data_IF_551120345729
#
_entry.id   IF_551120345729
#
_cell.length_a   1.000
_cell.length_b   1.000
_cell.length_c   1.000
_cell.angle_alpha   90.00
_cell.angle_beta   90.00
_cell.angle_gamma   90.00
#
_symmetry.space_group_name_H-M   'P 1'
#
loop_
_entity.id
_entity.type
_entity.pdbx_description
1 polymer ?
#
# COMPACT_ATOMS: atom_id res chain seq x y z
N UNK A 1 -25.03 -8.20 13.03
CA UNK A 1 -24.72 -7.13 12.20
C UNK A 1 -23.81 -6.65 11.31
N UNK A 2 -24.31 -6.31 10.32
CA UNK A 2 -23.61 -5.74 9.12
C UNK A 2 -22.12 -5.32 9.44
N UNK A 3 -20.94 -5.45 9.27
CA UNK A 3 -19.46 -4.92 9.20
C UNK A 3 -19.55 -4.33 8.33
N UNK A 4 -20.33 -3.33 8.41
CA UNK A 4 -20.20 -2.21 6.81
C UNK A 4 -19.97 -0.91 7.57
N UNK A 5 -19.27 0.07 7.23
CA UNK A 5 -19.77 1.68 7.87
C UNK A 5 -20.57 2.05 7.57
N UNK A 6 -20.90 2.20 6.10
CA UNK A 6 -22.48 2.57 5.36
C UNK A 6 -23.07 2.05 4.23
N UNK A 7 -23.95 2.29 3.78
CA UNK A 7 -24.78 1.70 2.89
C UNK A 7 -23.75 1.54 1.29
N UNK A 8 -23.06 3.00 1.16
CA UNK A 8 -22.65 3.11 0.36
C UNK A 8 -21.42 1.54 -0.27
N UNK A 9 -21.05 1.24 0.66
CA UNK A 9 -19.80 -0.32 0.30
C UNK A 9 -20.55 -1.22 0.01
N UNK A 10 -22.05 -1.33 -0.13
CA UNK A 10 -22.87 -2.60 -0.16
C UNK A 10 -23.79 -2.38 -1.98
N UNK A 11 -23.83 -1.14 -1.79
CA UNK A 11 -24.25 -0.46 -2.95
C UNK A 11 -24.05 -1.24 -4.70
N UNK A 12 -24.96 -1.11 -5.46
CA UNK A 12 -24.96 -1.49 -7.02
C UNK A 12 -23.78 -1.05 -7.59
N UNK A 13 -22.80 -1.97 -8.11
CA UNK A 13 -21.33 -1.53 -8.87
C UNK A 13 -21.64 -0.54 -10.15
N UNK A 14 -22.90 -0.61 -10.68
CA UNK A 14 -23.14 0.45 -11.52
C UNK A 14 -23.41 2.10 -11.48
N UNK A 15 -23.93 1.68 -9.88
CA UNK A 15 -24.65 2.76 -9.35
C UNK A 15 -23.29 4.03 -8.95
N UNK A 16 -22.77 3.11 -8.43
CA UNK A 16 -21.35 3.24 -7.75
C UNK A 16 -20.64 4.08 -8.93
N UNK A 17 -20.24 3.41 -9.96
CA UNK A 17 -19.71 3.89 -10.83
C UNK A 17 -20.22 5.40 -11.74
N UNK A 18 -21.46 5.12 -11.83
CA UNK A 18 -22.11 6.50 -12.52
C UNK A 18 -21.87 7.44 -11.34
N UNK A 19 -22.02 7.22 -9.87
CA UNK A 19 -21.75 8.79 -8.79
C UNK A 19 -20.27 8.63 -9.40
N UNK A 20 -19.52 7.79 -9.11
CA UNK A 20 -18.02 8.45 -8.93
C UNK A 20 -17.93 8.83 -10.55
N UNK A 21 -18.03 9.02 -11.83
CA UNK A 21 -17.95 9.23 -12.60
C UNK A 21 -19.00 10.77 -13.03
N UNK A 22 -20.30 10.97 -12.71
CA UNK A 22 -20.59 12.37 -12.32
C UNK A 22 -20.07 13.14 -11.35
N UNK A 23 -19.25 13.13 -10.37
CA UNK A 23 -18.15 13.79 -9.56
C UNK A 23 -17.03 14.07 -10.45
N UNK A 24 -16.51 13.37 -10.98
CA UNK A 24 -15.33 13.36 -11.21
C UNK A 24 -15.53 14.65 -11.96
N UNK A 25 -16.07 14.81 -13.19
CA UNK A 25 -15.53 16.65 -13.29
C UNK A 25 -15.76 17.93 -13.10
N UNK A 26 -16.07 17.47 -11.64
CA UNK A 26 -16.22 18.96 -10.88
C UNK A 26 -15.01 18.79 -9.89
N UNK A 27 -14.14 17.37 -9.85
CA UNK A 27 -13.46 17.13 -9.26
C UNK A 27 -11.92 17.46 -9.84
N UNK A 28 -11.59 17.41 -11.37
CA UNK A 28 -11.17 17.67 -12.09
C UNK A 28 -10.77 19.24 -12.17
N UNK A 29 -11.95 19.62 -12.49
CA UNK A 29 -12.43 21.57 -12.65
C UNK A 29 -12.03 22.17 -11.29
N UNK A 30 -12.17 21.74 -9.94
CA UNK A 30 -11.71 21.79 -8.85
C UNK A 30 -9.63 21.73 -8.51
N UNK A 31 -9.14 20.82 -8.68
CA UNK A 31 -8.02 20.43 -8.96
C UNK A 31 -7.35 21.36 -10.07
N UNK A 32 -7.81 21.99 -10.95
CA UNK A 32 -7.33 22.90 -12.23
C UNK A 32 -7.25 24.40 -11.46
N UNK A 33 -8.58 24.64 -10.86
CA UNK A 33 -8.53 26.12 -10.32
C UNK A 33 -8.03 26.07 -9.37
N UNK A 34 -7.53 24.95 -8.45
CA UNK A 34 -6.89 25.55 -7.01
C UNK A 34 -5.82 24.90 -7.12
N UNK A 35 -5.21 24.16 -7.74
CA UNK A 35 -3.72 23.23 -7.64
C UNK A 35 -2.87 23.73 -8.83
N UNK A 36 -2.01 24.61 -8.60
CA UNK A 36 -1.61 25.40 -9.73
C UNK A 36 -0.64 24.25 -10.69
N UNK A 37 -0.06 22.99 -10.44
CA UNK A 37 0.59 21.73 -11.00
C UNK A 37 -0.88 21.69 -11.97
N UNK A 38 -2.21 21.01 -11.44
CA UNK A 38 -3.04 20.47 -12.48
C UNK A 38 -3.45 21.71 -13.19
N UNK A 39 -3.43 22.78 -12.95
CA UNK A 39 -4.10 23.73 -14.17
C UNK A 39 -2.83 23.78 -15.28
N UNK A 40 -1.51 23.46 -15.16
CA UNK A 40 -0.53 23.45 -16.04
C UNK A 40 -0.58 21.89 -16.57
N UNK A 41 -0.79 20.93 -15.96
CA UNK A 41 -0.24 19.54 -16.66
C UNK A 41 -1.80 19.24 -17.27
N UNK A 42 -3.17 19.98 -17.27
CA UNK A 42 -4.23 19.68 -17.61
C UNK A 42 -4.05 20.69 -19.08
N UNK A 43 -3.62 21.61 -18.92
CA UNK A 43 -3.98 23.02 -20.20
C UNK A 43 -4.51 22.42 -21.05
N UNK A 44 -5.35 22.90 -21.45
CA UNK A 44 -6.41 22.96 -22.56
C UNK A 44 -7.15 21.40 -22.30
N UNK A 45 -7.71 20.66 -21.25
CA UNK A 45 -8.41 20.11 -20.90
C UNK A 45 -9.67 20.32 -20.92
N UNK A 46 -11.22 19.81 -20.92
CA UNK A 46 -12.43 20.15 -20.60
C UNK A 46 -12.68 19.18 -19.64
N UNK A 47 -13.29 19.67 -18.46
CA UNK A 47 -13.01 19.13 -17.26
C UNK A 47 -14.65 18.27 -17.60
N UNK A 48 -15.67 18.85 -17.67
CA UNK A 48 -16.70 18.61 -18.53
C UNK A 48 -16.30 17.35 -19.25
N UNK A 49 -15.93 17.09 -19.93
CA UNK A 49 -15.58 15.49 -20.48
C UNK A 49 -15.31 14.35 -20.11
N UNK A 50 -14.21 15.11 -19.18
CA UNK A 50 -14.14 13.46 -18.24
C UNK A 50 -15.27 13.12 -17.14
N UNK A 51 -16.08 11.78 -17.75
CA UNK A 51 -17.17 11.36 -17.32
C UNK A 51 -17.29 10.35 -17.97
N UNK A 52 -15.76 9.11 -17.76
CA UNK A 52 -15.57 7.75 -18.12
C UNK A 52 -14.53 7.30 -17.98
N UNK A 53 -14.23 5.78 -17.64
CA UNK A 53 -13.03 5.89 -17.22
C UNK A 53 -11.62 6.17 -18.31
N UNK A 54 -12.49 6.07 -19.84
CA UNK A 54 -11.47 6.06 -20.88
C UNK A 54 -11.28 7.27 -21.02
N UNK A 55 -11.57 8.47 -20.95
CA UNK A 55 -11.61 9.81 -20.45
C UNK A 55 -10.56 10.20 -19.37
N UNK A 56 -10.90 9.47 -18.37
CA UNK A 56 -9.51 9.45 -17.65
C UNK A 56 -8.74 8.73 -17.81
N UNK A 57 -8.90 7.51 -18.20
CA UNK A 57 -6.91 7.46 -18.64
C UNK A 57 -6.12 8.29 -19.37
N UNK A 58 -6.86 8.90 -20.64
CA UNK A 58 -6.28 10.15 -20.91
C UNK A 58 -5.92 11.26 -20.54
N UNK A 59 -6.15 11.62 -19.47
CA UNK A 59 -5.18 12.58 -18.48
C UNK A 59 -3.50 12.11 -18.26
N UNK A 60 -2.81 13.22 -18.39
CA UNK A 60 -1.28 12.44 -18.30
C UNK A 60 -1.39 12.39 -16.20
N UNK A 61 -0.68 11.10 -15.88
CA UNK A 61 -0.13 10.69 -14.68
C UNK A 61 0.83 11.65 -14.05
N UNK A 62 0.27 11.50 -12.53
CA UNK A 62 1.17 12.27 -12.20
C UNK A 62 2.04 11.20 -10.88
N UNK A 63 3.15 11.51 -10.67
CA UNK A 63 4.36 10.26 -10.33
C UNK A 63 4.52 10.66 -9.07
N UNK A 64 4.27 9.85 -7.61
CA UNK A 64 5.22 9.99 -6.56
C UNK A 64 6.77 9.53 -6.79
N UNK A 65 7.69 9.00 -7.35
CA UNK A 65 8.82 9.03 -7.85
C UNK A 65 9.23 10.94 -8.40
N UNK A 66 8.47 11.93 -9.12
CA UNK A 66 8.73 13.09 -9.10
C UNK A 66 8.41 14.07 -8.08
N UNK A 67 7.61 13.58 -7.24
CA UNK A 67 7.47 14.47 -6.18
C UNK A 67 8.21 15.76 -5.24
N UNK A 68 9.74 14.88 -5.05
CA UNK A 68 10.92 16.01 -4.57
C UNK A 68 11.24 16.72 -5.12
N UNK A 69 11.37 16.68 -6.71
CA UNK A 69 11.60 17.41 -7.34
C UNK A 69 10.40 18.88 -7.69
N UNK A 70 9.33 18.16 -7.73
CA UNK A 70 8.31 19.14 -7.90
C UNK A 70 8.06 19.80 -6.55
N UNK A 71 8.19 19.31 -5.62
CA UNK A 71 8.38 20.13 -4.09
C UNK A 71 9.55 21.11 -3.69
N UNK A 72 10.53 20.66 -4.23
CA UNK A 72 11.53 21.76 -4.57
C UNK A 72 11.09 22.72 -5.30
N UNK A 73 10.83 22.46 -6.56
CA UNK A 73 10.33 23.73 -7.63
C UNK A 73 9.18 24.46 -6.99
N UNK A 74 8.08 23.98 -6.15
CA UNK A 74 7.19 24.85 -5.95
C UNK A 74 6.69 24.46 -4.08
N UNK A 75 7.33 24.79 -3.03
CA UNK A 75 7.02 24.62 -1.79
C UNK A 75 5.92 24.67 -1.38
N UNK A 76 5.48 24.52 -0.03
CA UNK A 76 5.82 22.97 -0.01
C UNK A 76 5.61 22.02 -0.44
N UNK A 77 4.75 21.68 -1.28
CA UNK A 77 3.53 20.36 -1.66
C UNK A 77 3.82 20.34 -3.65
N UNK A 78 4.66 21.07 -3.97
CA UNK A 78 4.80 20.91 -5.55
C UNK A 78 3.85 21.21 -6.37
N UNK A 79 2.69 22.37 -5.99
CA UNK A 79 1.82 22.68 -6.31
C UNK A 79 0.37 21.99 -6.76
N UNK A 80 0.76 21.00 -5.74
CA UNK A 80 -0.49 20.09 -5.99
C UNK A 80 -1.46 19.99 -5.06
N UNK A 81 -1.33 20.84 -3.83
CA UNK A 81 -2.29 21.26 -3.16
C UNK A 81 -3.01 22.39 -3.10
N UNK A 82 -4.98 22.65 -3.05
CA UNK A 82 -5.24 23.50 -3.37
C UNK A 82 -5.99 24.01 -1.51
N UNK A 83 -5.84 23.95 -0.87
CA UNK A 83 -6.13 24.63 0.43
C UNK A 83 -4.53 24.76 1.09
N UNK A 84 -4.59 26.22 0.95
CA UNK A 84 -2.73 26.99 1.30
C UNK A 84 -2.47 25.95 2.80
N UNK A 85 -0.81 26.09 2.94
CA UNK A 85 -0.97 25.59 4.48
C UNK A 85 -1.21 26.40 5.86
N UNK A 86 -1.78 27.37 5.83
CA UNK A 86 -2.22 28.09 7.04
C UNK A 86 -3.61 27.11 7.18
N UNK A 87 -4.21 26.59 6.01
CA UNK A 87 -5.64 25.95 6.12
C UNK A 87 -5.81 25.23 6.69
N UNK A 88 -4.59 23.98 6.94
CA UNK A 88 -4.57 22.51 6.71
C UNK A 88 -4.55 22.08 8.39
N UNK A 89 -5.09 20.93 9.07
CA UNK A 89 -4.68 20.96 10.23
C UNK A 89 -3.32 20.17 11.00
N UNK A 90 -2.57 19.71 9.79
CA UNK A 90 -1.27 19.34 9.71
C UNK A 90 -0.42 19.15 8.68
N UNK A 91 0.85 19.12 8.48
CA UNK A 91 1.52 19.17 7.90
C UNK A 91 3.04 17.96 8.17
N UNK A 92 2.48 16.78 7.39
CA UNK A 92 3.91 15.66 7.54
C UNK A 92 4.93 15.95 6.48
N UNK A 93 5.99 15.13 6.88
CA UNK A 93 7.48 14.82 5.98
C UNK A 93 7.58 13.61 6.23
N UNK A 94 6.95 12.43 5.06
CA UNK A 94 7.56 11.31 5.11
C UNK A 94 9.31 11.17 4.11
N UNK A 95 9.32 10.06 4.76
CA UNK A 95 10.62 10.00 3.77
C UNK A 95 10.83 9.88 2.19
N UNK A 96 12.03 10.93 2.26
CA UNK A 96 12.44 11.48 0.38
C UNK A 96 12.80 12.93 0.18
N UNK A 97 13.03 13.86 1.42
CA UNK A 97 11.37 13.99 2.03
C UNK A 97 10.70 14.41 1.05
N UNK A 98 9.12 14.26 1.52
CA UNK A 98 7.87 14.83 1.23
C UNK A 98 7.48 15.04 1.49
N UNK A 99 5.90 15.85 1.21
CA UNK A 99 5.69 16.42 2.31
C UNK A 99 4.29 16.39 1.74
N UNK A 100 3.00 16.24 3.06
CA UNK A 100 1.55 15.61 2.88
C UNK A 100 0.91 16.45 3.55
N UNK A 101 -0.51 16.95 3.12
CA UNK A 101 -1.32 18.36 3.82
C UNK A 101 -1.58 17.42 4.45
N UNK A 102 -2.37 17.44 5.62
CA UNK A 102 -3.40 16.80 6.15
C UNK A 102 -5.26 18.10 6.43
N UNK A 103 -5.97 17.96 5.81
CA UNK A 103 -7.24 18.65 5.87
C UNK A 103 -7.91 18.77 7.20
N UNK A 104 -9.36 19.68 7.37
CA UNK A 104 -9.42 19.24 8.75
C UNK A 104 -10.33 18.53 8.96
N UNK A 105 -10.81 17.94 7.34
CA UNK A 105 -12.49 16.94 7.28
C UNK A 105 -12.02 16.09 8.12
N UNK A 106 -13.17 15.69 9.12
CA UNK A 106 -13.33 13.67 9.44
C UNK A 106 -12.86 13.27 8.79
N UNK A 107 -12.32 12.11 9.00
CA UNK A 107 -11.46 10.98 8.88
C UNK A 107 -10.96 10.89 7.43
N UNK A 108 -9.93 12.40 7.45
CA UNK A 108 -9.27 13.00 6.04
C UNK A 108 -8.69 11.57 5.22
N UNK A 109 -8.02 10.80 5.69
CA UNK A 109 -7.64 9.74 5.23
C UNK A 109 -8.34 8.42 4.88
N UNK A 110 -9.49 8.47 5.23
CA UNK A 110 -10.91 7.33 5.44
C UNK A 110 -10.23 6.25 5.45
N UNK A 111 -9.92 5.65 6.79
CA UNK A 111 -9.35 4.96 7.55
C UNK A 111 -10.59 4.12 8.35
N UNK A 112 -11.76 4.89 8.53
CA UNK A 112 -12.66 4.19 9.48
C UNK A 112 -13.36 3.24 8.43
N UNK A 113 -13.53 3.29 6.79
CA UNK A 113 -14.40 1.80 7.05
C UNK A 113 -13.02 1.11 6.60
N UNK A 114 -11.78 0.70 6.89
CA UNK A 114 -10.84 -0.17 6.94
C UNK A 114 -11.03 -0.52 8.11
N UNK A 115 -11.39 0.32 9.32
CA UNK A 115 -11.27 0.08 11.03
C UNK A 115 -12.48 -0.75 11.21
N UNK A 116 -13.55 -0.56 10.83
CA UNK A 116 -14.96 -1.03 10.93
C UNK A 116 -14.95 -2.48 9.86
N UNK A 117 -14.12 -2.64 9.11
CA UNK A 117 -14.50 -3.39 7.81
C UNK A 117 -13.28 -4.78 8.97
N UNK A 118 -12.18 -3.94 9.54
CA UNK A 118 -11.37 -5.14 10.91
C UNK A 118 -12.10 -5.05 11.95
N UNK A 119 -13.62 -4.86 12.26
CA UNK A 119 -14.06 -5.16 13.44
C UNK A 119 -13.94 -4.31 14.44
N UNK A 120 -13.30 -3.23 14.29
CA UNK A 120 -13.06 -1.76 15.07
C UNK A 120 -15.00 -1.37 15.59
N UNK A 121 -15.17 -0.98 16.76
CA UNK A 121 -16.76 -0.34 17.30
C UNK A 121 -16.21 0.90 18.32
N UNK A 122 -17.44 1.53 17.94
CA UNK A 122 -17.71 2.88 19.09
C UNK A 122 -17.39 2.36 20.63
N UNK A 123 -16.26 2.60 21.40
CA UNK A 123 -15.98 2.36 22.87
C UNK A 123 -14.97 1.47 22.87
N UNK A 124 -14.26 1.03 21.42
CA UNK A 124 -13.21 0.57 21.43
C UNK A 124 -11.60 1.08 22.04
N UNK A 125 -11.17 0.58 23.12
CA UNK A 125 -9.63 1.35 22.92
C UNK A 125 -8.63 0.68 22.50
N UNK A 126 -8.11 1.30 21.68
CA UNK A 126 -6.86 0.77 20.31
C UNK A 126 -5.93 1.70 21.06
N UNK A 127 -4.47 0.43 20.75
CA UNK A 127 -3.12 0.71 20.60
C UNK A 127 -2.70 1.30 19.45
N UNK A 128 -2.79 2.24 19.21
CA UNK A 128 -1.95 3.37 17.80
C UNK A 128 -0.33 3.13 17.59
N UNK A 129 0.32 1.99 17.14
CA UNK A 129 1.58 1.75 17.18
C UNK A 129 2.44 2.74 15.71
N UNK A 130 1.54 3.23 15.09
CA UNK A 130 2.49 4.01 13.94
C UNK A 130 2.87 5.19 14.35
N UNK A 131 3.93 5.41 13.67
CA UNK A 131 4.90 7.23 14.37
C UNK A 131 3.88 7.85 13.87
N UNK A 132 4.22 8.67 15.00
CA UNK A 132 3.23 10.43 15.15
C UNK A 132 4.04 11.48 14.98
N UNK A 133 5.52 11.12 15.08
CA UNK A 133 6.85 11.82 14.31
C UNK A 133 7.33 12.14 13.22
N UNK A 134 6.55 13.42 12.99
CA UNK A 134 6.48 13.72 11.83
C UNK A 134 6.11 13.39 10.18
N UNK A 135 5.42 12.14 10.34
CA UNK A 135 5.17 10.71 9.37
C UNK A 135 3.78 11.07 9.43
N UNK A 136 3.02 10.78 8.65
CA UNK A 136 1.52 10.78 8.31
C UNK A 136 0.43 9.27 9.23
N UNK A 137 0.91 8.44 9.44
CA UNK A 137 0.81 7.50 9.82
C UNK A 137 -0.46 7.16 10.85
N UNK A 138 0.14 7.92 12.07
CA UNK A 138 -0.33 8.22 13.35
C UNK A 138 -1.64 8.86 13.46
N UNK A 139 -1.30 9.69 12.84
CA UNK A 139 -2.28 10.95 12.68
C UNK A 139 -3.40 10.09 11.83
N UNK A 140 -3.35 9.65 10.70
CA UNK A 140 -3.95 8.71 9.83
C UNK A 140 -5.00 7.88 10.62
N UNK A 141 -4.25 6.81 11.35
CA UNK A 141 -5.43 6.04 11.94
C UNK A 141 -5.60 6.40 12.88
N UNK A 142 -5.07 7.48 14.11
CA UNK A 142 -5.97 8.15 15.42
C UNK A 142 -7.70 9.14 14.72
N UNK A 143 -7.14 9.54 13.91
CA UNK A 143 -8.32 10.00 12.98
C UNK A 143 -9.52 9.34 12.61
N UNK A 144 -9.19 8.11 12.05
CA UNK A 144 -10.09 7.18 11.52
C UNK A 144 -10.95 6.80 12.95
N UNK A 145 -9.79 6.34 13.99
CA UNK A 145 -10.47 5.77 14.79
C UNK A 145 -11.00 6.60 15.69
N UNK A 146 -11.26 7.88 16.14
CA UNK A 146 -11.80 8.69 16.84
C UNK A 146 -12.98 9.13 15.75
N UNK A 147 -12.87 9.21 14.43
CA UNK A 147 -14.52 8.88 13.57
C UNK A 147 -15.52 7.80 14.00
N UNK A 148 -14.62 6.65 14.38
CA UNK A 148 -15.57 5.35 14.77
C UNK A 148 -15.56 5.44 15.56
N UNK A 149 -15.26 6.45 16.55
CA UNK A 149 -15.42 6.47 18.24
C UNK A 149 -14.90 6.21 19.28
N UNK A 150 -13.65 5.32 18.59
CA UNK A 150 -12.48 4.80 19.39
C UNK A 150 -11.66 6.07 20.60
N UNK A 151 -10.99 5.17 21.32
CA UNK A 151 -10.18 5.81 22.52
C UNK A 151 -8.68 5.41 22.25
N UNK A 152 -7.70 6.19 22.05
CA UNK A 152 -6.61 5.85 21.43
C UNK A 152 -5.64 5.80 22.29
N UNK A 153 -4.72 4.64 22.47
CA UNK A 153 -3.21 4.95 23.07
C UNK A 153 -2.43 5.54 21.93
N UNK A 154 -1.94 6.46 21.87
CA UNK A 154 -0.78 7.27 21.05
C UNK A 154 0.33 6.42 21.26
N UNK A 155 0.91 4.90 20.85
CA UNK A 155 1.97 4.52 21.25
C UNK A 155 3.11 4.99 20.65
N UNK A 156 2.91 4.97 19.08
CA UNK A 156 3.56 5.47 18.24
C UNK A 156 4.52 4.37 18.48
N UNK A 157 5.89 4.48 17.51
CA UNK A 157 7.52 3.62 17.34
C UNK A 157 7.98 3.26 18.29
N UNK A 158 8.67 2.24 18.59
CA UNK A 158 9.76 1.86 19.67
C UNK A 158 8.92 1.62 20.83
N UNK A 159 10.16 1.24 21.99
CA UNK A 159 9.61 1.56 23.11
C UNK A 159 9.15 0.46 23.62
N UNK A 160 9.23 -0.65 23.00
CA UNK A 160 8.60 -2.14 23.38
C UNK A 160 8.27 -2.67 24.34
N UNK A 161 9.22 -2.60 25.48
CA UNK A 161 8.70 -2.58 26.99
C UNK A 161 7.69 -1.79 27.59
N UNK A 162 7.88 -0.54 27.41
CA UNK A 162 6.49 0.59 27.65
C UNK A 162 5.45 -0.13 26.98
N UNK A 163 5.56 -0.27 25.65
CA UNK A 163 4.26 -0.62 24.88
C UNK A 163 3.64 -2.25 25.26
N UNK A 164 4.73 -2.81 26.02
CA UNK A 164 3.71 -3.97 26.37
C UNK A 164 3.01 -3.86 27.87
N UNK A 165 3.90 -3.18 28.76
CA UNK A 165 3.29 -2.43 30.02
C UNK A 165 2.37 -1.88 29.79
N UNK A 166 1.62 -0.82 28.81
CA UNK A 166 0.32 -0.39 28.49
C UNK A 166 -0.66 -1.17 27.88
N UNK A 167 0.16 -2.57 27.40
CA UNK A 167 -0.95 -3.55 26.95
C UNK A 167 -1.70 -4.20 28.37
N UNK A 168 -0.84 -4.49 28.99
CA UNK A 168 -1.49 -4.93 30.18
C UNK A 168 -2.10 -4.46 31.11
N UNK A 169 -2.02 -2.97 31.25
CA UNK A 169 -2.69 -2.02 32.27
C UNK A 169 -3.61 -1.37 31.82
N UNK A 170 -4.08 -1.25 30.04
CA UNK A 170 -4.60 -0.33 29.69
C UNK A 170 -5.59 -1.49 28.82
N UNK A 171 -5.30 -2.69 28.60
CA UNK A 171 -6.50 -3.73 28.24
C UNK A 171 -6.58 -2.92 26.79
N UNK A 172 -6.14 -2.52 25.85
CA UNK A 172 -6.80 -2.14 24.44
C UNK A 172 -7.48 -3.92 23.95
N UNK A 173 -8.53 -3.18 23.22
CA UNK A 173 -9.18 -4.30 22.59
C UNK A 173 -8.47 -4.51 21.14
N UNK A 174 -7.81 -3.38 20.25
CA UNK A 174 -7.49 -3.53 18.97
C UNK A 174 -6.17 -3.13 19.01
N UNK A 175 -5.38 -3.12 17.66
CA UNK A 175 -4.26 -2.28 17.55
C UNK A 175 -4.31 -1.96 15.97
N UNK A 176 -3.37 -0.65 16.32
CA UNK A 176 -3.36 -0.64 14.77
C UNK A 176 -1.54 -0.21 14.89
N UNK A 177 -0.86 -0.67 13.73
CA UNK A 177 0.64 -0.34 13.28
C UNK A 177 1.29 -1.32 12.50
N UNK A 178 2.51 -1.88 12.18
CA UNK A 178 2.98 -2.72 11.60
C UNK A 178 2.74 -4.00 11.65
N UNK A 179 2.51 -5.14 11.39
CA UNK A 179 2.40 -6.59 11.59
C UNK A 179 3.45 -7.11 12.54
N UNK A 180 4.54 -6.52 12.26
CA UNK A 180 6.11 -7.13 12.48
C UNK A 180 6.29 -6.80 13.98
N UNK A 181 5.77 -5.49 14.26
CA UNK A 181 5.86 -4.35 15.52
C UNK A 181 4.86 -4.78 16.14
N UNK A 182 3.28 -5.58 16.14
CA UNK A 182 2.53 -6.01 17.38
C UNK A 182 3.00 -7.62 17.91
N UNK A 183 4.11 -8.41 16.37
CA UNK A 183 4.32 -9.62 17.07
C UNK A 183 5.58 -9.14 18.25
N UNK A 184 6.57 -8.05 17.65
CA UNK A 184 7.42 -7.94 18.84
C UNK A 184 7.06 -7.29 20.35
N UNK A 185 5.59 -6.55 20.28
CA UNK A 185 5.39 -6.76 21.77
C UNK A 185 4.71 -7.54 22.18
N UNK A 186 3.89 -8.53 21.44
CA UNK A 186 3.18 -10.01 22.31
C UNK A 186 4.42 -10.30 23.07
N UNK A 187 5.66 -11.07 21.90
CA UNK A 187 6.46 -11.23 22.34
C UNK A 187 7.25 -10.98 23.43
N UNK A 188 7.58 -9.60 23.94
CA UNK A 188 7.90 -8.91 25.34
C UNK A 188 6.55 -8.83 26.12
N UNK A 189 5.62 -9.19 25.86
CA UNK A 189 4.28 -9.80 26.81
C UNK A 189 5.04 -10.88 27.54
N UNK A 190 4.73 -12.29 26.53
CA UNK A 190 5.46 -13.35 27.35
C UNK A 190 6.99 -13.19 27.78
N UNK A 191 7.79 -12.62 27.67
CA UNK A 191 8.88 -12.32 28.09
C UNK A 191 9.03 -11.37 29.20
N UNK A 192 7.88 -10.90 29.72
CA UNK A 192 7.78 -10.40 30.99
C UNK A 192 6.41 -10.79 31.75
N UNK A 193 6.02 -11.58 31.34
CA UNK A 193 4.91 -12.38 32.11
C UNK A 193 3.67 -11.60 31.98
N UNK A 194 3.74 -10.68 31.13
CA UNK A 194 2.62 -9.66 31.42
C UNK A 194 1.56 -9.83 30.12
N UNK A 195 0.17 -10.39 30.98
CA UNK A 195 -1.47 -10.33 29.95
C UNK A 195 -1.00 -9.65 28.91
N UNK A 196 -1.70 -9.98 27.65
CA UNK A 196 -1.73 -9.48 26.46
C UNK A 196 -3.42 -10.18 25.77
N UNK A 197 -4.11 -11.00 26.11
CA UNK A 197 -5.06 -11.19 25.93
C UNK A 197 -6.11 -10.42 25.32
N UNK A 198 -6.45 -9.15 25.82
CA UNK A 198 -7.34 -7.85 25.83
C UNK A 198 -7.54 -7.86 23.98
N UNK A 199 -6.13 -7.85 23.81
CA UNK A 199 -6.19 -7.42 22.12
C UNK A 199 -6.44 -8.97 20.72
N UNK A 200 -7.97 -8.37 21.02
CA UNK A 200 -8.92 -9.64 19.79
C UNK A 200 -8.25 -9.59 18.55
N UNK A 201 -8.86 -7.89 17.72
CA UNK A 201 -8.73 -7.36 16.40
C UNK A 201 -7.05 -6.46 16.25
N UNK A 202 -6.33 -6.54 14.88
CA UNK A 202 -5.79 -5.70 14.35
C UNK A 202 -5.61 -5.29 12.61
N UNK A 203 -5.64 -3.94 12.85
CA UNK A 203 -5.81 -3.33 11.52
C UNK A 203 -4.14 -3.13 11.15
N UNK A 204 -3.44 -3.61 10.39
CA UNK A 204 -2.06 -3.73 10.06
C UNK A 204 -1.60 -2.80 8.44
N UNK A 205 -0.81 -2.34 8.70
CA UNK A 205 -0.08 -1.48 6.78
C UNK A 205 1.13 -1.36 7.40
N UNK A 206 1.88 -0.52 6.24
CA UNK A 206 3.05 0.05 6.16
C UNK A 206 4.39 -0.76 5.59
N UNK A 207 3.87 -2.23 5.83
CA UNK A 207 4.40 -3.42 5.57
C UNK A 207 3.93 -4.76 4.82
N UNK A 208 4.34 -5.45 4.21
CA UNK A 208 4.08 -6.65 4.01
C UNK A 208 3.61 -7.52 5.07
N UNK A 209 2.19 -7.78 4.78
CA UNK A 209 1.86 -8.93 6.21
C UNK A 209 2.20 -10.06 5.81
N UNK A 210 3.19 -11.06 6.23
CA UNK A 210 4.13 -12.17 6.23
C UNK A 210 3.00 -13.11 5.96
N UNK A 211 2.84 -14.11 5.98
CA UNK A 211 1.87 -15.64 6.42
C UNK A 211 2.33 -16.13 7.78
N UNK A 212 3.21 -16.55 8.26
CA UNK A 212 3.94 -16.33 9.11
C UNK A 212 3.40 -15.49 10.08
N UNK A 213 3.19 -14.07 10.14
CA UNK A 213 3.06 -12.94 11.48
C UNK A 213 1.61 -12.90 11.60
N UNK A 214 0.85 -13.61 10.18
CA UNK A 214 -0.32 -13.77 10.32
C UNK A 214 -0.98 -15.06 10.77
N UNK A 215 -0.43 -15.95 10.77
CA UNK A 215 -0.64 -17.58 11.96
C UNK A 215 0.09 -17.21 13.34
N UNK A 216 0.98 -16.57 13.42
CA UNK A 216 1.13 -16.21 14.62
C UNK A 216 -0.13 -15.33 15.18
N UNK A 217 -0.21 -14.19 15.18
CA UNK A 217 -1.32 -13.50 15.72
C UNK A 217 -2.74 -14.57 15.73
N UNK A 218 -3.00 -15.06 14.48
CA UNK A 218 -4.37 -16.06 14.86
C UNK A 218 -3.95 -16.83 15.18
N UNK A 219 -2.85 -17.62 15.76
CA UNK A 219 -2.68 -18.68 17.09
C UNK A 219 -2.78 -17.84 18.27
N UNK A 220 -2.79 -17.07 18.40
CA UNK A 220 -3.15 -15.76 19.41
C UNK A 220 -4.44 -15.09 19.59
N UNK A 221 -5.41 -15.96 18.28
CA UNK A 221 -6.84 -15.22 18.93
C UNK A 221 -6.75 -14.16 18.52
N UNK A 222 -5.87 -13.44 17.61
CA UNK A 222 -6.09 -12.13 17.16
C UNK A 222 -6.35 -12.07 15.55
N UNK A 223 -7.97 -11.60 14.93
CA UNK A 223 -8.58 -11.55 13.76
C UNK A 223 -7.59 -10.22 13.39
N UNK A 224 -6.43 -10.37 12.47
CA UNK A 224 -5.61 -9.24 12.09
C UNK A 224 -6.37 -9.50 10.33
N UNK A 225 -6.42 -7.93 9.96
CA UNK A 225 -6.91 -7.61 8.60
C UNK A 225 -5.20 -6.65 7.98
N UNK A 226 -5.20 -6.22 6.84
CA UNK A 226 -4.65 -5.14 6.49
C UNK A 226 -5.16 -4.39 5.46
N UNK A 227 -4.11 -3.15 5.75
CA UNK A 227 -4.79 -2.09 4.98
C UNK A 227 -3.91 -1.38 3.58
N UNK A 228 -3.80 -1.43 2.52
CA UNK A 228 -3.48 -0.84 1.49
C UNK A 228 -3.49 0.66 2.12
N UNK A 229 -2.40 1.86 2.01
CA UNK A 229 -2.67 2.84 1.74
C UNK A 229 -0.51 3.79 1.49
N UNK A 230 -0.93 5.16 1.12
CA UNK A 230 0.51 5.95 1.06
C UNK A 230 -0.34 6.94 1.74
N UNK A 231 1.05 7.70 2.46
CA UNK A 231 1.04 9.12 2.75
C UNK A 231 0.58 10.12 2.24
N UNK A 232 0.40 9.84 1.10
CA UNK A 232 -0.37 11.21 0.41
C UNK A 232 -2.19 10.94 -0.03
N UNK A 233 -2.14 10.18 -0.08
CA UNK A 233 -3.63 8.99 -0.41
C UNK A 233 -4.07 9.01 0.57
N UNK A 234 -3.93 8.17 1.85
CA UNK A 234 -4.36 7.95 3.26
C UNK A 234 -4.90 6.42 2.70
N UNK A 235 -5.89 5.85 3.01
CA UNK A 235 -6.07 4.47 2.76
C UNK A 235 -6.76 3.89 1.29
N UNK A 236 -6.40 3.70 0.71
CA UNK A 236 -6.65 3.35 -0.51
C UNK A 236 -7.78 1.75 -0.85
N UNK A 237 -7.36 0.97 -0.08
CA UNK A 237 -7.99 -0.65 -0.08
C UNK A 237 -7.31 -1.01 1.21
N UNK A 238 -8.64 -2.08 1.53
CA UNK A 238 -8.38 -2.89 2.93
C UNK A 238 -9.05 -4.34 2.97
N UNK A 239 -8.61 -4.89 3.45
CA UNK A 239 -8.78 -6.55 3.58
C UNK A 239 -10.35 -6.71 4.23
N UNK A 240 -11.35 -7.08 4.09
CA UNK A 240 -12.45 -7.97 4.64
C UNK A 240 -12.16 -9.01 5.78
N UNK A 241 -13.53 -9.47 5.97
CA UNK A 241 -13.97 -10.96 6.48
C UNK A 241 -13.77 -11.64 5.27
N UNK A 242 -13.81 -11.51 4.43
CA UNK A 242 -13.61 -12.81 3.15
C UNK A 242 -12.29 -13.15 2.76
N UNK A 243 -11.42 -12.59 3.50
CA UNK A 243 -10.05 -12.30 3.15
C UNK A 243 -9.33 -12.83 1.82
N UNK A 244 -10.36 -12.12 0.62
CA UNK A 244 -9.99 -12.05 -0.71
C UNK A 244 -9.44 -10.77 -1.47
N UNK A 245 -8.43 -10.44 -1.29
CA UNK A 245 -8.10 -9.33 -2.18
C UNK A 245 -8.46 -8.14 -0.66
N UNK A 246 -8.44 -6.90 -1.46
CA UNK A 246 -8.29 -5.89 -0.54
C UNK A 246 -9.35 -4.88 -1.46
N UNK A 247 -10.65 -4.68 -0.55
CA UNK A 247 -11.82 -3.51 -1.18
C UNK A 247 -11.30 -2.21 -1.18
N UNK A 248 -11.62 -1.77 -2.16
CA UNK A 248 -11.27 -0.22 -2.50
C UNK A 248 -12.24 0.61 -2.00
N UNK A 249 -11.30 1.65 -1.34
CA UNK A 249 -12.01 2.65 -0.43
C UNK A 249 -13.24 3.55 -1.48
N UNK A 250 -14.25 3.81 -0.83
CA UNK A 250 -15.45 4.44 -1.52
C UNK A 250 -15.07 6.27 -2.08
N UNK A 251 -13.68 6.45 -1.64
CA UNK A 251 -13.73 7.88 -1.84
C UNK A 251 -12.65 7.91 -2.67
N UNK A 252 -11.91 6.98 -3.45
CA UNK A 252 -10.70 6.67 -4.59
C UNK A 252 -11.79 6.09 -6.12
N UNK A 253 -11.07 6.52 -6.86
CA UNK A 253 -10.79 5.69 -8.27
C UNK A 253 -9.23 4.95 -8.50
N UNK A 254 -9.46 3.31 -8.61
CA UNK A 254 -8.32 3.15 -8.47
C UNK A 254 -8.29 2.35 -10.00
N UNK A 255 -7.12 2.71 -10.86
CA UNK A 255 -6.68 2.11 -12.11
C UNK A 255 -5.36 1.29 -11.69
N UNK A 256 -5.34 -0.02 -12.90
CA UNK A 256 -4.12 -0.89 -12.67
C UNK A 256 -3.70 -0.50 -14.28
N UNK A 257 -2.61 0.29 -14.16
CA UNK A 257 -1.76 0.57 -15.57
C UNK A 257 -0.57 -0.48 -15.81
N UNK A 258 -0.41 -0.03 -17.19
CA UNK A 258 1.21 0.02 -17.44
C UNK A 258 2.42 0.56 -16.90
N UNK A 259 2.91 0.08 -16.16
CA UNK A 259 4.18 1.23 -15.67
C UNK A 259 5.09 2.07 -16.75
N UNK A 260 4.95 3.13 -16.69
CA UNK A 260 5.61 4.28 -16.93
C UNK A 260 4.96 5.01 -18.60
N UNK A 261 3.82 4.26 -18.76
CA UNK A 261 3.28 4.62 -20.01
C UNK A 261 1.71 4.93 -19.25
N UNK A 262 1.23 4.39 -17.72
CA UNK A 262 0.03 4.70 -17.61
C UNK A 262 -1.35 4.93 -18.10
N UNK A 263 -1.02 3.50 -19.36
CA UNK A 263 -2.03 2.67 -19.87
C UNK A 263 -2.99 1.88 -19.21
N UNK A 264 -4.33 2.16 -18.62
CA UNK A 264 -4.94 0.80 -18.55
C UNK A 264 -4.95 -0.94 -19.11
N UNK A 265 -4.48 -1.57 -18.03
CA UNK A 265 -4.60 -2.82 -18.14
C UNK A 265 -5.81 -3.35 -17.64
N UNK A 266 -6.11 -4.93 -18.46
CA UNK A 266 -7.00 -5.79 -18.59
C UNK A 266 -7.10 -6.34 -16.74
N UNK A 267 -7.93 -6.92 -16.71
CA UNK A 267 -8.40 -7.27 -15.04
C UNK A 267 -7.43 -8.57 -14.86
N UNK A 268 -6.77 -9.07 -13.51
CA UNK A 268 -6.32 -9.84 -13.70
C UNK A 268 -4.31 -9.56 -13.88
N UNK A 269 -4.45 -8.53 -14.69
CA UNK A 269 -3.05 -8.48 -15.35
C UNK A 269 -1.95 -7.59 -14.10
N UNK A 270 -1.23 -7.00 -13.99
CA UNK A 270 -0.19 -6.66 -12.77
C UNK A 270 0.38 -5.61 -13.38
N UNK A 271 -0.17 -4.40 -12.97
CA UNK A 271 0.61 -3.20 -13.29
C UNK A 271 0.39 -2.36 -11.89
N UNK A 272 0.96 -0.97 -12.12
CA UNK A 272 0.97 0.04 -10.90
C UNK A 272 -0.06 0.71 -10.79
N UNK A 273 -0.50 0.77 -9.72
CA UNK A 273 -1.76 1.51 -9.01
C UNK A 273 -1.46 2.34 -9.23
N UNK A 274 -2.05 3.33 -9.79
CA UNK A 274 -2.94 4.50 -10.20
C UNK A 274 -4.04 4.97 -9.45
N UNK A 275 -4.09 6.43 -8.67
CA UNK A 275 -4.96 6.99 -8.03
C UNK A 275 -6.06 7.60 -7.97
N UNK A 276 -7.28 8.04 -7.99
CA UNK A 276 -7.88 9.63 -8.04
C UNK A 276 -8.71 9.47 -7.15
N UNK A 277 -8.15 10.74 -6.50
CA UNK A 277 -9.03 11.08 -4.80
C UNK A 277 -10.29 11.89 -5.61
N UNK A 278 -11.29 11.74 -4.05
CA UNK A 278 -12.09 13.02 -3.84
C UNK A 278 -11.59 14.05 -3.39
N UNK A 279 -10.23 14.07 -2.78
CA UNK A 279 -10.08 15.39 -1.50
C UNK A 279 -9.78 16.83 -1.99
N UNK A 280 -10.59 17.45 -1.81
CA UNK A 280 -10.44 19.02 -1.85
C UNK A 280 -9.40 20.24 -1.35
N UNK A 281 -8.85 19.44 -0.35
CA UNK A 281 -7.44 20.10 -0.22
C UNK A 281 -6.02 19.49 -0.75
N UNK A 282 -6.01 18.66 -1.62
CA UNK A 282 -5.20 17.50 -1.89
C UNK A 282 -6.18 16.87 -3.01
N UNK A 283 -6.07 17.54 -4.07
CA UNK A 283 -6.58 16.70 -5.08
C UNK A 283 -6.48 16.05 -6.32
N UNK A 284 -5.34 14.83 -5.73
CA UNK A 284 -4.41 13.55 -6.85
C UNK A 284 -5.24 13.61 -7.45
N UNK A 285 -4.74 13.88 -8.73
CA UNK A 285 -5.85 12.67 -10.09
C UNK A 285 -4.59 12.03 -10.64
N UNK A 286 -4.86 10.90 -11.17
CA UNK A 286 -4.26 9.81 -11.99
C UNK A 286 -2.79 9.93 -11.22
N UNK A 287 -2.94 10.08 -9.73
CA UNK A 287 -1.79 9.64 -8.73
C UNK A 287 -1.14 8.40 -9.14
N UNK A 288 0.26 8.22 -9.96
CA UNK A 288 1.09 6.54 -9.55
C UNK A 288 1.79 6.56 -8.76
N UNK A 289 1.49 5.50 -7.90
CA UNK A 289 1.64 5.39 -6.28
C UNK A 289 3.34 4.89 -6.62
N UNK A 290 3.92 4.06 -7.70
CA UNK A 290 5.06 3.29 -7.73
C UNK A 290 4.73 2.12 -6.80
N UNK A 291 3.61 1.39 -6.67
CA UNK A 291 3.28 0.18 -5.85
C UNK A 291 2.67 -0.60 -7.63
N UNK A 292 2.87 -2.25 -7.44
CA UNK A 292 2.25 -2.71 -7.97
C UNK A 292 1.04 -3.53 -7.33
N UNK A 293 0.11 -4.05 -8.12
CA UNK A 293 -0.93 -4.46 -7.73
C UNK A 293 -1.97 -5.14 -9.48
N UNK A 294 -3.37 -6.33 -9.13
CA UNK A 294 -4.00 -6.20 -10.01
C UNK A 294 -5.40 -6.23 -9.52
N UNK A 295 -5.97 -6.14 -10.44
CA UNK A 295 -7.92 -6.28 -10.22
C UNK A 295 -8.01 -7.80 -9.81
N UNK A 296 -8.78 -8.02 -8.19
CA UNK A 296 -8.94 -8.96 -8.49
C UNK A 296 -11.01 -9.42 -9.16
N UNK A 297 -10.93 -9.97 -10.21
CA UNK A 297 -12.24 -9.70 -10.90
C UNK A 297 -13.05 -10.17 -9.61
N UNK A 298 -14.61 -10.56 -9.74
CA UNK A 298 -15.51 -11.15 -9.36
C UNK A 298 -16.37 -10.16 -8.42
N UNK A 299 -17.39 -10.96 -6.98
CA UNK A 299 -18.13 -10.29 -6.13
C UNK A 299 -17.35 -10.77 -5.07
N UNK A 300 -17.16 -9.87 -3.94
CA UNK A 300 -16.79 -10.47 -2.20
C UNK A 300 -17.81 -10.96 -1.64
N UNK A 301 -17.52 -12.10 -1.22
CA UNK A 301 -18.31 -12.83 -0.25
C UNK A 301 -18.74 -11.78 0.85
N UNK A 302 -17.88 -10.70 1.35
CA UNK A 302 -18.29 -10.12 2.26
C UNK A 302 -19.67 -8.88 2.05
N UNK A 303 -19.93 -8.84 0.92
CA UNK A 303 -21.28 -8.39 0.42
C UNK A 303 -20.64 -7.09 0.35
N UNK A 304 -19.43 -6.62 0.09
CA UNK A 304 -18.89 -5.20 -0.12
C UNK A 304 -18.97 -5.63 -2.37
N UNK A 305 -19.09 -4.49 -2.84
CA UNK A 305 -19.58 -4.68 -4.21
C UNK A 305 -18.38 -3.54 -4.83
N UNK A 306 -17.31 -2.72 -4.26
CA UNK A 306 -16.79 -2.24 -4.92
C UNK A 306 -15.55 -2.98 -5.55
N UNK A 307 -14.34 -2.80 -6.18
CA UNK A 307 -13.33 -3.34 -6.99
C UNK A 307 -12.21 -3.72 -6.26
N UNK A 308 -11.91 -5.26 -6.04
CA UNK A 308 -11.08 -5.37 -5.38
C UNK A 308 -9.39 -5.75 -5.86
N UNK A 309 -8.69 -5.40 -5.50
CA UNK A 309 -7.12 -5.39 -6.01
C UNK A 309 -6.47 -6.68 -5.20
N UNK A 310 -5.38 -7.30 -5.57
CA UNK A 310 -4.81 -8.22 -4.54
C UNK A 310 -4.07 -8.06 -3.84
N UNK A 311 -3.95 -6.61 -3.82
CA UNK A 311 -2.71 -6.26 -2.77
C UNK A 311 -1.60 -6.07 -3.17
N UNK A 312 -0.36 -5.28 -2.24
CA UNK A 312 0.65 -4.91 -2.53
C UNK A 312 1.46 -6.09 -2.98
N UNK A 313 2.13 -5.88 -4.25
CA UNK A 313 3.08 -6.60 -5.48
C UNK A 313 3.89 -6.13 -5.69
N UNK A 314 4.41 -5.75 -5.05
CA UNK A 314 6.08 -4.77 -4.64
C UNK A 314 5.79 -3.59 -5.43
N UNK A 315 7.51 -3.44 -5.72
CA UNK A 315 7.61 -1.60 -6.64
C UNK A 315 7.55 -1.68 -7.91
N UNK A 316 6.86 -0.85 -8.57
CA UNK A 316 6.92 -0.37 -9.78
C UNK A 316 8.35 -0.33 -10.96
N UNK A 317 9.45 0.55 -9.44
CA UNK A 317 10.39 0.81 -10.20
C UNK A 317 11.22 -0.34 -10.02
N UNK A 318 11.01 -1.20 -9.22
CA UNK A 318 11.97 -3.06 -9.35
C UNK A 318 11.72 -3.69 -10.28
N UNK A 319 10.65 -3.70 -11.24
CA UNK A 319 10.23 -4.14 -12.39
C UNK A 319 11.44 -3.99 -13.42
N UNK A 320 11.49 -4.79 -14.17
CA UNK A 320 13.05 -5.09 -14.86
C UNK A 320 12.19 -5.84 -16.63
N UNK A 321 12.59 -5.32 -17.13
CA UNK A 321 12.58 -5.97 -18.68
C UNK A 321 13.78 -6.70 -18.93
N UNK A 322 13.71 -8.37 -18.87
CA UNK A 322 14.59 -9.38 -19.44
C UNK A 322 14.14 -9.68 -20.46
N UNK A 323 15.75 -9.67 -21.89
CA UNK A 323 14.80 -10.85 -22.99
C UNK A 323 13.74 -10.26 -23.47
N UNK A 324 12.93 -9.27 -23.26
CA UNK A 324 11.58 -8.93 -23.64
C UNK A 324 10.51 -9.18 -22.53
N UNK A 325 10.32 -9.40 -21.70
CA UNK A 325 9.70 -10.27 -20.74
C UNK A 325 9.91 -9.46 -19.61
N UNK A 326 8.81 -9.14 -18.57
CA UNK A 326 9.18 -8.00 -17.63
C UNK A 326 8.79 -8.76 -16.56
N UNK A 327 10.13 -8.79 -15.62
CA UNK A 327 10.12 -9.20 -14.64
C UNK A 327 9.65 -8.56 -13.23
N UNK A 328 8.94 -9.10 -12.35
CA UNK A 328 8.20 -8.08 -11.27
C UNK A 328 8.99 -9.19 -10.13
N UNK A 329 8.85 -8.34 -8.84
CA UNK A 329 8.93 -8.25 -7.53
C UNK A 329 8.23 -9.63 -7.42
N UNK A 330 6.72 -9.50 -7.25
CA UNK A 330 5.74 -10.56 -6.68
C UNK A 330 6.35 -12.31 -7.35
N UNK A 331 6.87 -12.14 -8.33
CA UNK A 331 7.15 -13.44 -9.20
C UNK A 331 9.12 -13.88 -8.01
N UNK A 332 9.35 -13.19 -7.95
CA UNK A 332 10.87 -13.44 -7.21
C UNK A 332 10.18 -13.66 -5.25
N UNK A 333 9.03 -12.91 -5.23
CA UNK A 333 8.98 -13.43 -3.98
C UNK A 333 8.00 -14.71 -3.96
N UNK A 334 7.25 -15.31 -4.62
CA UNK A 334 6.82 -16.86 -4.78
C UNK A 334 7.86 -17.64 -5.15
N UNK A 335 8.89 -17.40 -5.86
CA UNK A 335 9.68 -18.36 -6.22
C UNK A 335 10.37 -18.69 -4.33
N UNK A 336 10.69 -17.61 -3.77
CA UNK A 336 11.22 -17.65 -2.21
C UNK A 336 10.16 -18.15 -1.86
N UNK A 337 9.18 -18.08 -1.12
CA UNK A 337 7.93 -19.02 -1.00
C UNK A 337 7.88 -20.29 -1.51
N UNK A 338 7.60 -20.41 -2.97
CA UNK A 338 7.48 -22.20 -2.96
C UNK A 338 8.73 -22.82 -2.65
N UNK A 339 9.80 -22.35 -2.11
CA UNK A 339 11.15 -23.11 -1.99
C UNK A 339 11.62 -22.88 -0.24
N UNK A 340 10.42 -22.18 -0.09
CA UNK A 340 10.50 -22.39 1.77
C UNK A 340 11.86 -21.36 1.84
N UNK A 341 12.28 -20.46 1.21
CA UNK A 341 14.08 -19.01 1.20
C UNK A 341 13.15 -18.45 2.05
N UNK A 342 14.36 -17.65 2.92
CA UNK A 342 13.69 -16.70 3.82
C UNK A 342 13.95 -14.90 3.06
N UNK A 343 15.30 -15.18 1.99
CA UNK A 343 15.57 -14.00 1.67
C UNK A 343 16.63 -14.24 0.04
N UNK A 344 16.14 -13.96 -0.78
CA UNK A 344 16.93 -13.81 -2.23
C UNK A 344 16.77 -12.42 -3.29
N UNK A 345 17.60 -12.21 -3.63
CA UNK A 345 17.53 -11.09 -4.86
C UNK A 345 17.86 -11.35 -6.23
N UNK A 346 16.83 -11.13 -7.13
CA UNK A 346 17.22 -11.32 -8.94
C UNK A 346 18.07 -10.10 -9.27
N UNK A 347 19.38 -10.48 -9.74
CA UNK A 347 19.99 -9.76 -10.55
C UNK A 347 20.44 -9.44 -11.30
N UNK A 348 19.98 -8.31 -12.51
CA UNK A 348 20.12 -8.16 -13.76
C UNK A 348 21.31 -7.71 -14.22
N UNK A 349 22.41 -8.11 -15.11
CA UNK A 349 22.88 -8.15 -15.78
C UNK A 349 23.02 -8.21 -17.26
N UNK A 350 23.95 -7.62 -18.08
CA UNK A 350 24.63 -8.03 -19.31
C UNK A 350 25.90 -8.77 -19.31
N UNK A 351 26.34 -9.62 -20.13
CA UNK A 351 27.08 -10.31 -20.67
C UNK A 351 27.29 -10.44 -22.22
N UNK A 352 28.76 -10.11 -22.49
CA UNK A 352 28.62 -10.13 -24.01
C UNK A 352 27.36 -9.17 -25.01
N UNK A 353 26.71 -8.53 -24.33
CA UNK A 353 26.00 -8.06 -25.11
C UNK A 353 24.51 -8.55 -24.67
N UNK A 354 24.24 -9.61 -23.80
CA UNK A 354 22.83 -10.43 -23.58
C UNK A 354 22.84 -10.00 -22.10
N UNK A 355 21.34 -10.82 -22.16
CA UNK A 355 20.71 -9.63 -20.93
C UNK A 355 21.05 -11.38 -20.31
N UNK A 356 22.08 -11.07 -18.88
CA UNK A 356 21.90 -12.06 -17.92
C UNK A 356 21.21 -12.02 -16.34
N UNK A 357 20.51 -13.20 -16.03
CA UNK A 357 19.36 -13.04 -14.62
C UNK A 357 19.89 -13.83 -13.62
N UNK A 358 20.46 -13.79 -13.01
CA UNK A 358 20.92 -14.58 -11.60
C UNK A 358 20.40 -14.26 -10.14
N UNK A 359 19.73 -15.24 -9.75
CA UNK A 359 19.25 -15.60 -8.31
C UNK A 359 19.69 -15.68 -7.61
N UNK A 360 19.93 -14.54 -6.99
CA UNK A 360 20.95 -14.76 -5.17
C UNK A 360 20.02 -15.08 -3.98
N UNK A 361 20.31 -16.23 -3.38
CA UNK A 361 19.36 -16.59 -2.37
C UNK A 361 20.52 -16.66 -0.96
N UNK A 362 20.12 -15.69 -0.42
CA UNK A 362 20.70 -16.48 1.58
C UNK A 362 20.49 -17.71 1.99
N UNK A 363 21.94 -18.34 1.78
CA UNK A 363 21.82 -19.87 2.39
C UNK A 363 22.81 -20.38 2.99
N UNK A 364 22.91 -21.05 4.03
CA UNK A 364 24.14 -20.94 4.36
C UNK A 364 25.14 -22.78 3.37
N UNK A 365 24.14 -23.37 2.93
CA UNK A 365 24.55 -24.35 2.21
C UNK A 365 23.47 -24.93 1.21
N UNK A 366 23.56 -24.48 0.40
CA UNK A 366 23.05 -25.13 -1.08
C UNK A 366 23.63 -26.25 -2.33
N UNK A 367 22.59 -27.19 -2.42
CA UNK A 367 22.87 -28.11 -3.19
C UNK A 367 22.42 -27.84 -4.83
N UNK A 368 23.14 -28.84 -5.73
CA UNK A 368 22.70 -28.52 -6.81
C UNK A 368 21.41 -29.00 -7.34
N UNK A 369 20.58 -29.70 -6.53
CA UNK A 369 19.25 -30.08 -6.80
C UNK A 369 18.69 -29.18 -6.33
N UNK A 370 18.42 -28.32 -5.33
CA UNK A 370 17.52 -27.45 -4.99
C UNK A 370 17.84 -26.08 -5.94
N UNK A 371 18.88 -25.87 -6.82
CA UNK A 371 19.51 -24.99 -7.65
C UNK A 371 18.80 -25.24 -8.60
N UNK A 372 19.00 -26.00 -9.48
CA UNK A 372 17.79 -27.02 -10.49
C UNK A 372 16.34 -26.62 -10.68
N UNK A 373 15.73 -26.97 -9.32
CA UNK A 373 14.50 -26.42 -8.65
C UNK A 373 14.13 -24.89 -8.56
N UNK A 374 14.78 -24.32 -8.29
CA UNK A 374 14.81 -23.03 -7.83
C UNK A 374 14.68 -22.62 -9.71
N UNK A 375 15.76 -22.89 -10.08
CA UNK A 375 15.67 -22.37 -11.87
C UNK A 375 14.65 -22.72 -12.28
N UNK A 376 14.10 -24.08 -12.36
CA UNK A 376 12.71 -24.43 -12.97
C UNK A 376 11.44 -23.42 -12.77
N UNK A 377 11.48 -22.86 -11.13
CA UNK A 377 10.51 -22.45 -10.22
C UNK A 377 10.52 -20.68 -11.34
N UNK A 378 11.80 -20.34 -11.52
CA UNK A 378 12.14 -18.96 -12.29
C UNK A 378 11.90 -19.25 -13.73
N UNK A 379 11.97 -20.11 -14.23
CA UNK A 379 11.78 -19.99 -15.77
C UNK A 379 9.82 -20.50 -16.00
N UNK A 380 9.54 -20.82 -14.93
CA UNK A 380 7.98 -20.94 -14.97
C UNK A 380 7.21 -19.88 -14.97
N UNK A 381 7.75 -19.27 -13.98
CA UNK A 381 7.41 -17.63 -13.17
C UNK A 381 7.12 -16.78 -14.36
N UNK A 382 8.54 -16.54 -14.54
CA UNK A 382 9.65 -15.55 -15.10
C UNK A 382 9.49 -15.67 -16.92
N UNK A 383 9.34 -16.82 -16.91
CA UNK A 383 9.72 -17.12 -18.72
C UNK A 383 10.94 -16.90 -19.64
N UNK A 384 11.35 -16.70 -18.63
CA UNK A 384 13.01 -16.62 -18.86
C UNK A 384 14.30 -17.54 -17.89
N UNK A 385 14.88 -17.93 -18.70
CA UNK A 385 16.54 -18.22 -17.48
C UNK A 385 17.05 -17.26 -16.88
N UNK A 386 17.05 -18.31 -15.56
CA UNK A 386 18.00 -17.21 -15.22
C UNK A 386 19.31 -18.21 -14.56
N UNK A 387 20.16 -17.78 -13.87
CA UNK A 387 21.26 -18.50 -12.82
C UNK A 387 20.57 -18.55 -11.41
N UNK A 388 21.39 -19.46 -10.59
CA UNK A 388 21.48 -19.45 -9.01
C UNK A 388 22.07 -19.45 -8.46
N UNK A 389 22.55 -18.46 -7.56
CA UNK A 389 24.02 -18.45 -6.74
C UNK A 389 23.21 -18.23 -4.95
N UNK A 390 23.79 -19.61 -4.48
CA UNK A 390 23.61 -19.33 -2.96
C UNK A 390 24.72 -18.31 -2.55
N UNK A 391 24.15 -17.58 -1.43
CA UNK A 391 25.16 -16.61 -0.94
C UNK A 391 25.08 -16.63 0.63
N UNK A 392 26.11 -15.94 1.41
CA UNK A 392 25.72 -16.35 2.91
C UNK A 392 24.79 -15.60 3.79
N UNK A 393 24.28 -16.13 4.39
CA UNK A 393 22.92 -14.87 5.19
C UNK A 393 23.35 -14.12 5.82
N UNK A 394 22.73 -12.79 5.78
CA UNK A 394 22.72 -11.56 6.06
C UNK A 394 23.71 -11.13 4.74
N UNK A 395 24.27 -11.45 3.81
CA UNK A 395 24.84 -10.56 2.88
C UNK A 395 24.60 -10.09 1.85
N UNK A 396 23.53 -10.46 1.43
CA UNK A 396 22.62 -9.21 0.66
C UNK A 396 22.00 -7.86 1.43
N UNK A 397 22.50 -6.51 0.81
CA UNK A 397 21.62 -5.54 1.08
C UNK A 397 20.34 -5.32 1.88
N UNK A 398 20.34 -4.62 2.72
CA UNK A 398 18.99 -4.19 3.39
C UNK A 398 18.49 -3.04 3.49
N UNK A 399 18.52 -3.09 1.73
CA UNK A 399 17.78 -2.13 0.95
C UNK A 399 16.38 -1.54 0.15
N UNK A 400 15.69 -2.91 1.28
CA UNK A 400 14.23 -3.40 0.11
C UNK A 400 14.23 -3.82 -1.13
N UNK A 401 15.48 -3.88 -1.76
CA UNK A 401 14.94 -4.47 -3.16
C UNK A 401 15.16 -6.01 -3.44
N UNK A 402 14.15 -6.44 -4.14
CA UNK A 402 14.33 -7.65 -4.55
C UNK A 402 14.56 -7.63 -6.08
N UNK A 403 14.42 -7.15 -6.68
CA UNK A 403 15.21 -6.68 -7.99
C UNK A 403 16.54 -5.98 -8.02
N UNK A 404 17.63 -6.08 -8.97
CA UNK A 404 18.49 -5.13 -9.40
C UNK A 404 18.77 -5.53 -10.45
N UNK A 405 18.77 -4.29 -11.20
CA UNK A 405 19.32 -4.06 -12.78
C UNK A 405 20.38 -3.15 -12.44
N UNK A 406 21.25 -3.95 -12.93
CA UNK A 406 22.88 -3.54 -12.95
C UNK A 406 23.47 -3.33 -14.20
N UNK A 407 22.45 -3.20 -15.49
CA UNK A 407 22.67 -2.89 -16.81
C UNK A 407 23.61 -1.96 -16.72
N UNK A 408 24.04 -1.35 -17.81
CA UNK A 408 25.16 -0.01 -18.09
C UNK A 408 24.26 -0.03 -19.21
N UNK A 409 23.83 0.55 -19.49
CA UNK A 409 22.88 1.77 -21.01
C UNK A 409 24.42 2.51 -21.50
N UNK A 410 25.07 2.02 -22.62
CA UNK A 410 26.21 2.85 -22.57
C UNK A 410 25.53 4.09 -23.75
#
# INVERSE_FOLDING_TARGET
>A
MGRHHDALETRDPAERERDLFARLPAQVAHAMANAPFYRNAFAGVDPASITSRAALAALPVTRKSELVELQKAARPFGGLNATPPSGLARIFVSPGPIYEPEGRRADFWHAARALVAAGFAAGDVVLNCFSYHLTPAGSMFETGLHHVGCAVIPGGVGQTEMQARAVADLEPAGYVGTPSFLKLILEKCDELGLPAASIKRALVSGEAFMPAVRAFLEGRGIAAYQAYGTAELGIVAYESDAREGLVASEEVLVEIVRPGTGDPLPDAEVGEVVVTTFNADYPLVRFATGDLSAVLPGASPCGRTNLRIRGWMGRADQATKVRGMFVHPHQVAEVLRRHGLARGRLVVGNEAGEDRMTFRVERSEGDRGLASAIEATLRELVRVRGDVAFVAPGSLPNDGKVIEDIRKYA
#
